data_IF_769271353010
#
_entry.id   IF_769271353010
#
_cell.length_a   1.000
_cell.length_b   1.000
_cell.length_c   1.000
_cell.angle_alpha   90.00
_cell.angle_beta   90.00
_cell.angle_gamma   90.00
#
_symmetry.space_group_name_H-M   'P 1'
#
loop_
_entity.id
_entity.type
_entity.pdbx_description
1 polymer ?
#
# COMPACT_ATOMS: atom_id res chain seq x y z
N UNK A 1 -12.38 9.26 -58.70
CA UNK A 1 -12.24 8.06 -57.52
C UNK A 1 -11.36 8.51 -56.16
N UNK A 2 -11.58 9.43 -54.78
CA UNK A 2 -11.07 9.70 -53.85
C UNK A 2 -10.78 8.87 -53.02
N UNK A 3 -9.14 8.88 -52.80
CA UNK A 3 -7.78 8.17 -52.53
C UNK A 3 -7.92 8.63 -50.93
N UNK A 4 -8.86 8.30 -49.78
CA UNK A 4 -8.72 9.20 -48.23
C UNK A 4 -7.60 8.32 -48.08
N UNK A 5 -6.50 8.86 -47.36
CA UNK A 5 -5.66 8.12 -46.84
C UNK A 5 -5.83 7.96 -45.50
N UNK A 6 -5.87 6.77 -45.33
CA UNK A 6 -6.02 5.79 -43.68
C UNK A 6 -4.86 6.52 -42.55
N UNK A 7 -4.92 7.57 -41.82
CA UNK A 7 -4.04 8.16 -40.88
C UNK A 7 -3.99 7.07 -39.85
N UNK A 8 -2.53 6.48 -39.84
CA UNK A 8 -2.41 5.87 -38.33
C UNK A 8 -2.21 6.70 -37.48
N UNK A 9 -3.11 6.90 -36.31
CA UNK A 9 -3.09 6.93 -34.68
C UNK A 9 -2.02 6.31 -34.48
N UNK A 10 -0.72 6.46 -34.25
CA UNK A 10 0.21 6.36 -33.33
C UNK A 10 0.47 6.83 -31.95
N UNK A 11 -1.54 5.59 -31.05
CA UNK A 11 -0.79 6.05 -29.88
C UNK A 11 0.03 6.21 -29.21
N UNK A 12 0.52 7.08 -28.38
CA UNK A 12 1.96 6.66 -27.51
C UNK A 12 2.20 5.48 -27.21
N UNK A 13 2.98 5.14 -26.26
CA UNK A 13 3.24 3.90 -25.42
C UNK A 13 2.02 4.23 -24.19
N UNK A 14 1.69 2.75 -24.70
CA UNK A 14 0.74 2.29 -23.63
C UNK A 14 1.05 2.68 -21.97
N UNK A 15 0.46 3.39 -20.96
CA UNK A 15 1.28 3.77 -19.87
C UNK A 15 1.54 2.51 -18.75
N UNK A 16 2.69 2.49 -18.41
CA UNK A 16 3.21 1.35 -17.34
C UNK A 16 2.26 1.02 -15.71
N UNK A 17 2.44 -0.09 -15.82
CA UNK A 17 1.92 -0.48 -14.36
C UNK A 17 2.07 0.60 -13.07
N UNK A 18 3.28 1.08 -13.45
CA UNK A 18 4.00 1.73 -12.54
C UNK A 18 3.27 3.17 -12.79
N UNK A 19 3.66 3.94 -13.68
CA UNK A 19 2.78 4.88 -13.97
C UNK A 19 0.91 4.97 -13.62
N UNK A 20 0.58 3.79 -13.65
CA UNK A 20 -1.02 3.88 -13.41
C UNK A 20 -0.88 4.04 -12.03
N UNK A 21 0.42 3.30 -11.39
CA UNK A 21 -0.56 3.15 -9.49
C UNK A 21 0.51 4.08 -8.94
N UNK A 22 1.43 5.32 -9.56
CA UNK A 22 1.97 6.73 -9.50
C UNK A 22 0.68 7.71 -9.86
N UNK A 23 -0.09 7.41 -10.36
CA UNK A 23 -1.18 8.66 -10.81
C UNK A 23 -2.21 8.15 -9.85
N UNK A 24 -2.66 6.86 -9.75
CA UNK A 24 -3.52 6.66 -8.58
C UNK A 24 -3.43 7.40 -7.15
N UNK A 25 -1.93 7.15 -6.75
CA UNK A 25 -1.47 7.59 -5.79
C UNK A 25 -1.50 8.96 -5.14
N UNK A 26 -1.04 9.92 -7.23
CA UNK A 26 -1.01 10.94 -6.58
C UNK A 26 -2.39 11.65 -6.54
N UNK A 27 -3.37 10.92 -6.95
CA UNK A 27 -5.09 11.22 -7.48
C UNK A 27 -5.56 11.29 -5.62
N UNK A 28 -4.92 10.47 -5.34
CA UNK A 28 -5.45 10.14 -3.88
C UNK A 28 -4.41 11.13 -2.81
N UNK A 29 -3.47 11.68 -3.22
CA UNK A 29 -2.64 12.67 -2.26
C UNK A 29 -3.03 13.94 -2.31
N UNK A 30 -3.78 14.26 -3.96
CA UNK A 30 -4.66 15.45 -3.50
C UNK A 30 -5.37 15.62 -2.94
N UNK A 31 -6.41 14.83 -2.83
CA UNK A 31 -7.23 14.66 -2.15
C UNK A 31 -7.23 14.48 -0.24
N UNK A 32 -6.27 13.45 0.28
CA UNK A 32 -6.38 13.43 1.15
C UNK A 32 -4.87 14.77 1.81
N UNK A 33 -4.54 15.48 0.94
CA UNK A 33 -3.92 16.87 1.21
C UNK A 33 -4.67 17.48 1.74
N UNK A 34 -6.21 17.72 1.12
CA UNK A 34 -7.08 18.83 1.35
C UNK A 34 -7.88 18.80 2.38
N UNK A 35 -8.04 17.55 2.78
CA UNK A 35 -8.93 17.05 4.18
C UNK A 35 -7.71 16.61 5.24
N UNK A 36 -6.65 16.62 4.97
CA UNK A 36 -5.40 17.00 6.37
C UNK A 36 -5.14 18.31 6.62
N UNK A 37 -4.99 19.51 5.22
CA UNK A 37 -5.64 21.13 5.75
C UNK A 37 -6.31 21.29 6.64
N UNK A 38 -7.71 21.07 5.68
CA UNK A 38 -9.27 20.62 6.53
C UNK A 38 -9.33 20.25 7.97
N UNK A 39 -8.66 19.24 8.51
CA UNK A 39 -8.63 18.69 9.72
C UNK A 39 -7.33 19.55 10.69
N UNK A 40 -6.37 19.91 9.85
CA UNK A 40 -5.41 20.99 10.76
C UNK A 40 -5.60 22.54 11.45
N UNK A 41 -6.82 23.04 10.64
CA UNK A 41 -7.14 24.37 10.02
C UNK A 41 -8.56 24.30 10.68
N UNK A 42 -9.22 23.42 10.67
CA UNK A 42 -10.68 23.71 11.17
C UNK A 42 -10.80 22.68 12.60
N UNK A 43 -10.00 21.98 13.05
CA UNK A 43 -10.09 21.16 14.29
C UNK A 43 -8.95 21.17 15.19
N UNK A 44 -7.88 22.66 15.16
CA UNK A 44 -6.58 22.87 15.80
C UNK A 44 -6.79 22.28 17.66
N UNK A 45 -8.23 22.93 17.93
CA UNK A 45 -8.01 22.80 19.03
C UNK A 45 -9.31 21.92 19.67
N UNK A 46 -9.71 20.99 18.90
CA UNK A 46 -10.94 20.12 19.29
C UNK A 46 -9.64 19.09 20.46
N UNK A 47 -10.49 18.71 21.22
CA UNK A 47 -9.87 17.63 22.50
C UNK A 47 -10.22 16.54 21.71
N UNK A 48 -8.91 15.44 21.84
CA UNK A 48 -9.46 14.30 21.51
C UNK A 48 -9.19 13.18 22.19
N UNK A 49 -8.61 13.43 23.24
CA UNK A 49 -8.45 12.80 24.50
C UNK A 49 -7.85 13.34 25.72
N UNK A 50 -7.43 12.97 26.96
CA UNK A 50 -6.59 13.01 27.60
C UNK A 50 -5.48 12.64 28.23
N UNK A 51 -4.15 13.77 28.78
CA UNK A 51 -3.14 12.95 28.41
C UNK A 51 -3.68 12.69 30.50
N UNK A 52 -2.86 11.60 30.93
CA UNK A 52 -2.67 11.54 32.50
C UNK A 52 -0.86 10.84 32.31
N UNK A 53 -0.67 10.86 33.68
CA UNK A 53 0.93 10.50 34.00
C UNK A 53 0.87 9.15 34.03
N UNK A 54 -0.05 8.25 33.90
CA UNK A 54 0.09 6.93 33.91
C UNK A 54 0.18 6.20 32.11
N UNK A 55 -0.74 7.18 31.66
CA UNK A 55 -0.04 7.03 30.32
C UNK A 55 1.43 7.31 29.58
N UNK A 56 2.28 8.42 30.55
CA UNK A 56 3.27 8.86 29.85
C UNK A 56 4.18 7.80 30.64
N UNK A 57 4.53 7.19 31.66
CA UNK A 57 4.85 5.90 31.75
C UNK A 57 4.54 4.58 31.18
N UNK A 58 3.67 5.14 31.11
CA UNK A 58 2.83 3.32 29.93
C UNK A 58 3.34 3.04 28.97
N UNK A 59 4.22 4.36 28.54
CA UNK A 59 4.26 4.29 26.92
C UNK A 59 2.84 4.54 25.77
N UNK A 60 2.52 5.47 26.12
CA UNK A 60 1.14 6.24 25.44
C UNK A 60 0.37 5.22 25.19
N UNK A 61 -0.38 4.34 26.55
CA UNK A 61 -1.27 3.21 26.28
C UNK A 61 -2.22 4.04 26.42
N UNK A 62 -3.11 3.60 25.30
CA UNK A 62 -4.92 4.71 24.96
C UNK A 62 -4.60 5.92 24.93
N UNK A 63 -3.46 6.62 24.33
CA UNK A 63 -3.02 8.26 24.14
C UNK A 63 -3.38 7.50 22.36
N UNK A 64 -3.89 8.50 21.25
CA UNK A 64 -3.93 9.04 20.04
C UNK A 64 -3.02 9.78 19.38
N UNK A 65 -2.53 9.68 19.57
CA UNK A 65 -0.64 10.09 19.21
C UNK A 65 -0.47 9.85 17.34
N UNK A 66 -1.30 9.23 16.46
CA UNK A 66 -0.95 8.93 15.45
C UNK A 66 -2.16 9.00 14.32
N UNK A 67 -1.93 8.90 13.28
CA UNK A 67 -2.47 9.13 11.98
C UNK A 67 -2.57 7.97 11.09
N UNK A 68 -3.18 7.30 10.88
CA UNK A 68 -2.87 5.56 9.86
C UNK A 68 -4.08 5.55 9.34
N UNK A 69 -4.00 5.96 7.76
CA UNK A 69 -5.21 5.87 6.83
C UNK A 69 -5.64 4.69 6.21
N UNK A 70 -4.46 3.33 5.84
CA UNK A 70 -4.30 2.27 5.67
C UNK A 70 -5.10 1.27 6.09
N UNK A 71 -4.91 1.43 7.41
CA UNK A 71 -6.04 0.42 8.25
C UNK A 71 -6.72 1.02 9.99
N UNK A 72 -7.78 0.03 9.87
CA UNK A 72 -8.76 1.03 11.38
C UNK A 72 -8.95 -0.26 12.04
N UNK A 73 -9.28 -0.18 13.50
CA UNK A 73 -9.15 -1.69 14.29
C UNK A 73 -11.07 -1.21 14.57
N UNK A 74 -11.69 -2.05 14.23
CA UNK A 74 -13.09 -2.02 14.81
C UNK A 74 -12.93 -3.30 15.92
N UNK A 75 -13.66 -2.52 17.31
CA UNK A 75 -14.00 -3.35 18.17
C UNK A 75 -14.76 -5.05 17.94
N UNK A 76 -15.28 -4.93 17.30
CA UNK A 76 -16.58 -6.00 17.33
C UNK A 76 -15.82 -6.88 15.63
N UNK A 77 -15.60 -6.02 14.54
CA UNK A 77 -15.13 -6.73 13.57
C UNK A 77 -13.79 -6.91 13.27
N UNK A 78 -12.98 -6.51 14.18
CA UNK A 78 -11.56 -6.24 13.65
C UNK A 78 -10.68 -5.33 12.95
N UNK A 79 -9.78 -6.02 12.44
CA UNK A 79 -9.11 -5.03 11.58
C UNK A 79 -9.84 -4.85 10.08
N UNK A 80 -9.89 -3.53 9.62
CA UNK A 80 -10.48 -3.21 8.34
C UNK A 80 -9.37 -2.96 7.48
N UNK A 81 -9.35 -3.45 6.47
CA UNK A 81 -7.93 -2.23 5.65
C UNK A 81 -8.97 -1.39 4.45
N UNK A 82 -8.84 0.21 4.30
CA UNK A 82 -9.50 0.94 3.54
C UNK A 82 -11.06 0.93 3.96
N UNK A 83 -11.36 0.72 4.96
CA UNK A 83 -13.00 0.33 5.91
C UNK A 83 -13.68 -1.02 5.18
N UNK A 84 -12.34 -1.64 4.89
CA UNK A 84 -13.29 -2.69 4.18
C UNK A 84 -12.51 -4.04 5.55
N UNK A 85 -14.01 -4.66 5.67
CA UNK A 85 -13.53 -6.10 6.62
C UNK A 85 -12.48 -6.94 5.78
N UNK A 86 -11.57 -7.71 6.41
CA UNK A 86 -10.77 -8.81 5.91
C UNK A 86 -10.99 -10.16 4.94
N UNK A 87 -12.86 -10.62 5.30
CA UNK A 87 -13.31 -11.17 4.36
C UNK A 87 -14.18 -10.52 3.41
N UNK A 88 -14.17 -9.26 3.25
CA UNK A 88 -14.61 -8.48 2.28
C UNK A 88 -13.13 -8.05 0.94
N UNK A 89 -12.19 -8.31 1.73
CA UNK A 89 -11.12 -7.94 1.03
C UNK A 89 -10.87 -9.50 0.61
N UNK A 90 -10.79 -10.13 1.40
CA UNK A 90 -10.27 -11.64 0.80
C UNK A 90 -10.91 -11.62 -0.51
N UNK A 91 -12.56 -11.79 -0.08
CA UNK A 91 -13.53 -11.49 -1.34
C UNK A 91 -13.11 -10.83 -2.79
N UNK A 92 -12.77 -9.52 -2.81
CA UNK A 92 -12.67 -8.87 -3.98
C UNK A 92 -11.61 -8.83 -4.42
N UNK A 93 -10.31 -8.78 -3.33
CA UNK A 93 -8.84 -9.11 -4.20
C UNK A 93 -8.77 -9.96 -5.54
N UNK A 94 -8.26 -10.03 -6.77
CA UNK A 94 -7.46 -11.31 -7.27
C UNK A 94 -6.96 -12.15 -6.81
N UNK A 95 -7.65 -13.07 -7.36
CA UNK A 95 -6.89 -14.90 -7.08
C UNK A 95 -5.78 -15.64 -8.02
N UNK A 96 -5.10 -16.42 -7.62
CA UNK A 96 -4.45 -16.94 -8.70
C UNK A 96 -5.35 -18.38 -8.92
N UNK A 97 -5.36 -19.07 -10.17
CA UNK A 97 -5.93 -20.11 -10.35
C UNK A 97 -5.85 -21.02 -9.30
N UNK A 98 -6.70 -21.34 -8.66
CA UNK A 98 -7.14 -22.69 -7.86
C UNK A 98 -6.99 -22.10 -6.48
N UNK A 99 -6.30 -20.97 -6.13
CA UNK A 99 -6.65 -20.38 -4.95
C UNK A 99 -8.17 -19.63 -4.37
N UNK A 100 -8.00 -20.04 -3.00
CA UNK A 100 -8.96 -19.34 -2.55
C UNK A 100 -8.55 -17.96 -1.60
N UNK A 101 -7.50 -17.52 -1.61
CA UNK A 101 -6.97 -16.32 -0.91
C UNK A 101 -6.60 -15.38 -2.04
N UNK A 102 -6.67 -13.79 -1.91
CA UNK A 102 -6.45 -12.85 -2.37
C UNK A 102 -4.84 -12.70 -2.73
N UNK A 103 -4.69 -12.26 -3.73
CA UNK A 103 -2.76 -11.95 -3.97
C UNK A 103 -2.55 -10.83 -2.70
N UNK A 104 -1.71 -10.94 -2.16
CA UNK A 104 -0.85 -9.97 -1.08
C UNK A 104 -0.55 -8.69 -1.95
N UNK A 105 0.07 -8.87 -3.13
CA UNK A 105 0.50 -7.76 -4.05
C UNK A 105 -1.20 -6.69 -4.55
N UNK A 106 -2.38 -7.77 -4.66
CA UNK A 106 -3.72 -7.12 -4.22
C UNK A 106 -3.60 -5.91 -3.46
N UNK A 107 -3.93 -6.81 -1.99
CA UNK A 107 -3.52 -6.05 -0.93
C UNK A 107 -2.64 -4.44 -0.84
N UNK A 108 -1.66 -5.12 -1.08
CA UNK A 108 -0.49 -3.75 -1.01
C UNK A 108 -1.11 -2.58 -2.09
N UNK A 109 -1.72 -3.09 -3.38
CA UNK A 109 -2.46 -1.62 -4.12
C UNK A 109 -3.44 -1.09 -3.07
N UNK A 110 -4.62 -2.31 -3.18
CA UNK A 110 -5.52 -1.66 -2.04
C UNK A 110 -5.15 -0.57 -1.03
N UNK A 111 -4.22 -0.90 -0.21
CA UNK A 111 -3.33 0.06 0.87
C UNK A 111 -3.06 1.55 0.19
N UNK A 112 -2.52 0.91 -0.70
CA UNK A 112 -1.54 1.96 -1.13
C UNK A 112 -2.64 3.13 -2.19
N UNK A 113 -3.53 2.53 -2.55
CA UNK A 113 -4.43 3.49 -3.47
C UNK A 113 -5.92 3.60 -3.02
N UNK A 114 -6.50 3.04 -2.28
CA UNK A 114 -8.09 2.65 -1.96
C UNK A 114 -8.36 2.14 -2.53
N UNK A 115 -8.25 1.95 -3.47
CA UNK A 115 -9.03 1.06 -4.93
C UNK A 115 -8.74 -0.76 -4.93
N UNK A 116 -9.77 -1.67 -5.17
CA UNK A 116 -9.22 -2.76 -5.29
C UNK A 116 -8.99 -2.87 -6.97
N UNK A 117 -7.74 -3.80 -7.31
CA UNK A 117 -7.10 -3.95 -8.92
C UNK A 117 -8.16 -4.74 -9.53
N UNK A 118 -7.65 -4.63 -10.98
CA UNK A 118 -8.44 -5.77 -11.61
C UNK A 118 -7.26 -7.13 -11.76
N UNK A 119 -7.90 -8.00 -11.97
CA UNK A 119 -7.05 -9.31 -13.00
C UNK A 119 -5.91 -8.92 -13.47
N UNK A 120 -5.97 -8.44 -14.61
CA UNK A 120 -4.71 -7.81 -15.35
C UNK A 120 -3.90 -6.92 -14.76
N UNK A 121 -4.44 -5.75 -14.20
CA UNK A 121 -3.44 -4.78 -13.82
C UNK A 121 -2.46 -5.41 -12.89
N UNK A 122 -3.09 -6.55 -12.15
CA UNK A 122 -2.23 -7.70 -11.01
C UNK A 122 -1.32 -8.51 -11.63
N UNK A 123 -1.58 -8.99 -12.66
CA UNK A 123 -0.69 -9.64 -13.35
C UNK A 123 0.24 -8.82 -14.26
N UNK A 124 0.07 -7.46 -13.91
CA UNK A 124 1.30 -6.65 -14.79
C UNK A 124 2.17 -6.20 -13.72
N UNK A 125 1.39 -5.97 -12.44
CA UNK A 125 1.86 -5.19 -11.53
C UNK A 125 2.77 -6.37 -11.00
N UNK A 126 2.67 -7.70 -10.75
CA UNK A 126 3.24 -8.84 -10.58
C UNK A 126 4.31 -9.14 -10.92
N UNK A 127 4.37 -9.19 -12.37
CA UNK A 127 5.55 -9.05 -13.44
C UNK A 127 6.60 -8.30 -13.20
N UNK A 128 6.02 -6.92 -12.74
CA UNK A 128 6.89 -5.73 -12.67
C UNK A 128 7.87 -5.85 -11.07
N UNK A 129 7.00 -6.63 -10.55
CA UNK A 129 7.85 -6.37 -8.82
C UNK A 129 9.07 -8.12 -9.23
N UNK A 130 8.27 -9.48 -9.60
CA UNK A 130 9.33 -10.22 -10.09
C UNK A 130 10.64 -9.12 -10.67
N UNK A 131 10.27 -8.32 -11.90
CA UNK A 131 11.44 -7.78 -12.28
C UNK A 131 12.44 -7.04 -11.44
N UNK A 132 11.72 -6.52 -10.56
CA UNK A 132 12.75 -5.55 -9.40
C UNK A 132 13.01 -6.48 -7.85
N UNK A 133 12.96 -8.00 -8.73
CA UNK A 133 13.47 -8.60 -7.27
C UNK A 133 15.30 -9.12 -7.36
N UNK A 134 15.71 -8.61 -8.34
CA UNK A 134 17.13 -8.58 -8.23
C UNK A 134 17.71 -8.32 -7.34
N UNK A 135 18.31 -8.77 -6.55
CA UNK A 135 19.26 -7.96 -5.62
C UNK A 135 20.83 -7.81 -6.06
N UNK A 136 21.44 -6.37 -5.36
CA UNK A 136 22.65 -6.18 -5.76
C UNK A 136 23.67 -7.15 -5.02
N UNK A 137 24.66 -7.47 -5.65
CA UNK A 137 25.79 -8.49 -4.73
C UNK A 137 26.28 -7.89 -3.45
N UNK A 138 26.18 -6.96 -3.37
CA UNK A 138 27.21 -6.52 -1.93
C UNK A 138 26.08 -7.20 -0.76
N UNK A 139 25.05 -6.88 -1.34
CA UNK A 139 23.58 -7.39 -0.13
C UNK A 139 23.72 -8.52 0.06
N UNK A 140 24.01 -9.43 -1.15
CA UNK A 140 23.95 -10.82 -0.80
C UNK A 140 25.31 -11.31 -0.01
N UNK A 141 26.77 -10.77 -0.73
CA UNK A 141 27.81 -10.65 0.38
C UNK A 141 27.64 -10.56 1.97
N UNK A 142 26.87 -9.28 2.29
CA UNK A 142 26.54 -8.97 3.55
C UNK A 142 26.08 -9.87 4.30
N UNK A 143 24.84 -10.30 4.00
CA UNK A 143 23.87 -11.01 4.97
C UNK A 143 24.74 -12.45 4.27
N UNK A 144 25.47 -13.54 3.56
CA UNK A 144 26.15 -14.10 3.61
C UNK A 144 27.11 -14.34 4.63
N UNK A 145 27.63 -12.91 5.02
CA UNK A 145 29.06 -12.60 5.95
C UNK A 145 28.72 -12.38 7.35
N UNK A 146 27.12 -12.69 7.63
CA UNK A 146 26.69 -12.60 9.16
C UNK A 146 26.68 -13.71 9.41
N UNK A 147 27.01 -14.07 11.19
CA UNK A 147 26.77 -15.66 11.97
C UNK A 147 25.69 -16.23 11.49
N UNK A 148 26.02 -17.91 11.35
CA UNK A 148 25.07 -17.99 11.10
C UNK A 148 23.70 -18.34 13.10
N UNK A 149 24.44 -18.24 13.51
CA UNK A 149 23.39 -17.90 14.93
C UNK A 149 23.44 -16.84 15.16
N UNK A 150 23.44 -15.76 14.57
CA UNK A 150 22.89 -14.37 14.55
C UNK A 150 20.95 -14.58 14.36
N UNK A 151 20.31 -13.38 14.91
CA UNK A 151 18.93 -14.15 15.03
C UNK A 151 18.15 -12.98 13.55
N UNK A 152 17.70 -14.30 12.84
CA UNK A 152 16.81 -14.00 11.80
C UNK A 152 16.24 -12.54 11.45
N UNK A 153 15.90 -11.35 12.35
CA UNK A 153 15.11 -10.04 12.48
C UNK A 153 16.25 -9.48 12.19
N UNK A 154 17.33 -10.03 13.15
CA UNK A 154 18.95 -8.73 12.81
C UNK A 154 19.19 -8.42 11.33
N UNK A 155 19.56 -10.12 10.88
CA UNK A 155 19.97 -10.39 9.46
C UNK A 155 19.16 -9.68 8.43
N UNK A 156 17.70 -10.03 8.16
CA UNK A 156 16.75 -8.71 8.00
C UNK A 156 16.59 -7.76 7.89
N UNK A 157 17.12 -7.16 9.06
CA UNK A 157 16.99 -5.27 9.22
C UNK A 157 18.52 -4.78 8.47
N UNK A 158 19.38 -6.19 8.69
CA UNK A 158 21.18 -5.46 8.18
C UNK A 158 21.25 -5.40 6.61
N UNK A 159 20.43 -6.76 6.11
CA UNK A 159 20.16 -6.75 4.76
C UNK A 159 19.40 -6.01 3.66
#
# INVERSE_FOLDING_TARGET
>A
MNISPSGQHTEGPEPSVMDVLKEQIRNLAKSEFARLVELKYGHSHDVIGEITVANVLGGERGMKTMLTDTSDLDPLGGIRYRKMTLREVNSALPKPDGSTVGLPEGAFWLLLTGEVPSKDLMHEFNSELHRRSELPDEVITTIDSLPKDMHPMTQLSIG
#
